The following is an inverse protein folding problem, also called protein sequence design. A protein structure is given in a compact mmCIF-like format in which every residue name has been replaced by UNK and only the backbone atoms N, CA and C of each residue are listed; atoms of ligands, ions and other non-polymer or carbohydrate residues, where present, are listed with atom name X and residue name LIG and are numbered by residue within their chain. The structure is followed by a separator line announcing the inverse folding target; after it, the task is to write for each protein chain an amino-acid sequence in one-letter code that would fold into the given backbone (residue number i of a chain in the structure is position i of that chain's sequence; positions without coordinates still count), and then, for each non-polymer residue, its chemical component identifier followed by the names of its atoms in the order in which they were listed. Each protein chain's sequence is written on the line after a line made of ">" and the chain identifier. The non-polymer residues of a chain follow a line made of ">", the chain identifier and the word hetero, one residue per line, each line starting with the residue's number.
data_IF_326982375373
#
_entry.id   IF_326982375373
#
_cell.length_a   1.000
_cell.length_b   1.000
_cell.length_c   1.000
_cell.angle_alpha   90.00
_cell.angle_beta   90.00
_cell.angle_gamma   90.00
#
_symmetry.space_group_name_H-M   'P 1'
#
loop_
_entity.id
_entity.type
_entity.pdbx_description
1 polymer ?
2 non-polymer ?
3 non-polymer ?
4 non-polymer ?
5 water ?
#
# COMPACT_ATOMS: atom_id res chain seq x y z
N UNK A 10 -22.80 -1.90 0.06
CA UNK A 10 -23.25 -2.72 1.17
C UNK A 10 -22.18 -2.98 2.21
N UNK A 11 -21.12 -2.17 2.22
CA UNK A 11 -20.09 -2.30 3.23
C UNK A 11 -20.51 -1.51 4.49
N UNK A 12 -20.46 -2.16 5.65
CA UNK A 12 -20.86 -1.52 6.92
C UNK A 12 -19.82 -0.47 7.33
N UNK A 13 -20.27 0.77 7.48
CA UNK A 13 -19.36 1.85 7.86
C UNK A 13 -19.45 2.16 9.37
N UNK A 14 -20.42 1.53 10.03
CA UNK A 14 -20.60 1.68 11.47
C UNK A 14 -21.23 3.02 11.80
N UNK A 15 -21.04 3.48 13.04
CA UNK A 15 -21.57 4.77 13.46
C UNK A 15 -20.46 5.67 13.98
N UNK A 16 -20.84 6.86 14.42
CA UNK A 16 -19.88 7.81 14.98
C UNK A 16 -20.60 8.89 15.76
N UNK A 17 -19.90 9.48 16.73
CA UNK A 17 -20.31 10.75 17.31
C UNK A 17 -19.21 11.75 16.99
N UNK A 18 -19.25 12.91 17.64
CA UNK A 18 -18.24 13.94 17.38
C UNK A 18 -16.83 13.47 17.75
N UNK A 19 -16.73 12.53 18.70
CA UNK A 19 -15.45 12.20 19.31
C UNK A 19 -14.87 10.87 18.88
N UNK A 20 -15.73 9.86 18.67
CA UNK A 20 -15.25 8.53 18.30
C UNK A 20 -16.13 7.88 17.24
N UNK A 21 -15.54 6.95 16.49
CA UNK A 21 -16.28 6.14 15.53
C UNK A 21 -16.35 4.72 16.07
N UNK A 22 -17.39 3.97 15.74
CA UNK A 22 -17.56 2.61 16.28
C UNK A 22 -16.51 1.65 15.73
N UNK A 23 -15.97 1.96 14.55
CA UNK A 23 -14.96 1.11 13.91
C UNK A 23 -13.59 1.80 13.85
N UNK A 24 -12.52 1.04 14.09
CA UNK A 24 -11.18 1.50 13.73
C UNK A 24 -11.22 1.72 12.22
N UNK A 25 -10.46 2.70 11.74
CA UNK A 25 -10.60 3.17 10.37
C UNK A 25 -9.23 3.33 9.71
N UNK A 26 -8.96 2.55 8.66
CA UNK A 26 -7.71 2.70 7.92
C UNK A 26 -8.07 3.12 6.50
N UNK A 27 -7.34 4.10 5.98
CA UNK A 27 -7.51 4.54 4.62
C UNK A 27 -6.26 4.17 3.84
N UNK A 28 -6.44 3.59 2.66
CA UNK A 28 -5.31 3.27 1.80
C UNK A 28 -5.50 4.03 0.49
N UNK A 29 -4.43 4.69 0.02
CA UNK A 29 -4.53 5.58 -1.13
C UNK A 29 -3.60 5.11 -2.25
N UNK A 30 -4.14 4.90 -3.43
CA UNK A 30 -3.28 4.46 -4.52
C UNK A 30 -4.04 4.02 -5.74
N UNK A 31 -3.39 3.20 -6.56
CA UNK A 31 -4.03 2.72 -7.77
C UNK A 31 -4.37 1.23 -7.66
N UNK A 32 -5.63 0.90 -7.89
CA UNK A 32 -6.03 -0.49 -8.06
C UNK A 32 -6.00 -0.82 -9.55
N UNK A 33 -5.47 -1.99 -9.91
CA UNK A 33 -5.35 -2.38 -11.33
C UNK A 33 -6.26 -3.54 -11.69
N UNK A 34 -6.85 -3.50 -12.87
CA UNK A 34 -7.44 -4.71 -13.42
C UNK A 34 -6.28 -5.66 -13.71
N UNK A 35 -6.46 -6.95 -13.44
CA UNK A 35 -5.43 -7.93 -13.75
C UNK A 35 -6.02 -9.14 -14.46
N UNK A 36 -5.28 -9.66 -15.43
CA UNK A 36 -5.65 -10.89 -16.11
C UNK A 36 -4.55 -11.93 -15.91
N UNK A 37 -4.92 -13.09 -15.37
CA UNK A 37 -3.98 -14.17 -15.12
C UNK A 37 -4.49 -15.43 -15.79
N UNK A 38 -3.57 -16.29 -16.27
CA UNK A 38 -3.95 -17.52 -16.98
C UNK A 38 -5.01 -18.33 -16.22
N UNK A 39 -6.08 -18.73 -16.92
CA UNK A 39 -7.06 -19.63 -16.34
C UNK A 39 -6.70 -21.05 -16.75
N UNK A 40 -7.53 -22.02 -16.37
CA UNK A 40 -7.19 -23.43 -16.66
C UNK A 40 -7.19 -23.78 -18.15
N UNK A 41 -8.20 -23.32 -18.88
CA UNK A 41 -8.27 -23.56 -20.32
C UNK A 41 -7.27 -22.63 -21.03
N UNK A 42 -6.30 -23.23 -21.77
CA UNK A 42 -5.22 -22.45 -22.40
C UNK A 42 -5.77 -21.41 -23.36
N UNK A 43 -5.17 -20.23 -23.37
CA UNK A 43 -5.66 -19.16 -24.22
C UNK A 43 -6.72 -18.32 -23.52
N UNK A 44 -7.07 -18.69 -22.29
CA UNK A 44 -8.02 -17.92 -21.50
C UNK A 44 -7.41 -17.37 -20.20
N UNK A 45 -7.95 -16.26 -19.75
CA UNK A 45 -7.40 -15.54 -18.61
C UNK A 45 -8.54 -15.14 -17.69
N UNK A 46 -8.32 -15.18 -16.37
CA UNK A 46 -9.35 -14.74 -15.44
C UNK A 46 -9.12 -13.29 -15.05
N UNK A 47 -10.20 -12.51 -15.07
CA UNK A 47 -10.13 -11.09 -14.72
C UNK A 47 -10.33 -10.92 -13.22
N UNK A 48 -9.44 -10.14 -12.60
CA UNK A 48 -9.55 -9.80 -11.19
C UNK A 48 -8.97 -8.42 -10.99
N UNK A 49 -8.79 -8.03 -9.73
CA UNK A 49 -8.26 -6.72 -9.41
C UNK A 49 -7.15 -6.78 -8.37
N UNK A 50 -6.11 -5.99 -8.58
CA UNK A 50 -4.96 -5.97 -7.67
C UNK A 50 -4.32 -4.57 -7.61
N UNK A 51 -3.01 -4.51 -7.42
CA UNK A 51 -2.32 -3.23 -7.27
C UNK A 51 -1.89 -3.05 -5.83
N UNK A 52 -0.66 -2.58 -5.63
CA UNK A 52 0.01 -2.63 -4.34
C UNK A 52 -0.80 -2.15 -3.13
N UNK A 53 -1.34 -0.94 -3.17
CA UNK A 53 -2.05 -0.39 -2.03
C UNK A 53 -3.42 -1.04 -1.88
N UNK A 54 -3.99 -1.43 -3.00
CA UNK A 54 -5.25 -2.15 -2.96
C UNK A 54 -5.06 -3.51 -2.29
N UNK A 55 -3.97 -4.21 -2.65
CA UNK A 55 -3.69 -5.49 -2.04
C UNK A 55 -3.60 -5.38 -0.52
N UNK A 56 -2.90 -4.36 -0.04
CA UNK A 56 -2.78 -4.18 1.41
C UNK A 56 -4.16 -3.97 2.04
N UNK A 57 -5.00 -3.18 1.37
CA UNK A 57 -6.37 -2.95 1.88
C UNK A 57 -7.14 -4.27 1.89
N UNK A 58 -6.93 -5.08 0.86
CA UNK A 58 -7.58 -6.38 0.75
C UNK A 58 -7.19 -7.32 1.89
N UNK A 59 -5.90 -7.39 2.20
CA UNK A 59 -5.49 -8.23 3.35
C UNK A 59 -5.99 -7.66 4.66
N UNK A 60 -6.01 -6.35 4.77
CA UNK A 60 -6.51 -5.70 5.98
C UNK A 60 -7.97 -6.01 6.27
N UNK A 61 -8.81 -5.99 5.24
CA UNK A 61 -10.24 -6.28 5.40
C UNK A 61 -10.48 -7.71 5.90
N UNK A 62 -9.57 -8.63 5.56
CA UNK A 62 -9.67 -10.01 6.04
C UNK A 62 -9.11 -10.18 7.45
N UNK A 63 -8.12 -9.37 7.81
CA UNK A 63 -7.54 -9.44 9.16
C UNK A 63 -8.45 -8.84 10.22
N UNK A 64 -9.13 -7.75 9.86
CA UNK A 64 -10.04 -7.08 10.78
C UNK A 64 -11.35 -6.72 10.08
N UNK A 65 -12.21 -7.73 9.84
CA UNK A 65 -13.45 -7.50 9.10
C UNK A 65 -14.49 -6.70 9.90
N UNK A 66 -14.22 -6.47 11.19
CA UNK A 66 -15.09 -5.65 12.02
C UNK A 66 -14.74 -4.16 11.90
N UNK A 67 -13.62 -3.87 11.23
CA UNK A 67 -13.13 -2.50 11.10
C UNK A 67 -13.54 -1.87 9.78
N UNK A 68 -13.22 -0.59 9.63
CA UNK A 68 -13.50 0.09 8.37
C UNK A 68 -12.22 0.26 7.56
N UNK A 69 -12.14 -0.44 6.43
CA UNK A 69 -10.98 -0.35 5.57
C UNK A 69 -11.40 0.40 4.30
N UNK A 70 -10.91 1.62 4.14
CA UNK A 70 -11.32 2.48 3.02
C UNK A 70 -10.23 2.57 1.97
N UNK A 71 -10.66 2.70 0.71
CA UNK A 71 -9.72 2.87 -0.39
C UNK A 71 -10.01 4.17 -1.14
N UNK A 72 -9.00 5.02 -1.28
CA UNK A 72 -9.19 6.26 -2.02
C UNK A 72 -8.42 6.21 -3.32
N UNK A 73 -9.12 6.42 -4.43
CA UNK A 73 -8.49 6.38 -5.75
C UNK A 73 -9.43 7.04 -6.74
N UNK A 74 -9.10 6.94 -8.03
CA UNK A 74 -10.00 7.41 -9.08
C UNK A 74 -10.16 6.32 -10.14
N UNK A 75 -11.38 6.17 -10.64
CA UNK A 75 -11.67 5.18 -11.68
C UNK A 75 -12.50 5.86 -12.76
N UNK A 76 -12.76 5.13 -13.85
CA UNK A 76 -13.56 5.64 -14.95
C UNK A 76 -15.05 5.42 -14.72
N UNK A 77 -15.84 5.56 -15.78
CA UNK A 77 -17.29 5.35 -15.71
C UNK A 77 -17.75 4.20 -16.61
N UNK A 78 -16.78 3.45 -17.16
CA UNK A 78 -17.10 2.32 -18.03
C UNK A 78 -17.41 1.05 -17.22
N UNK A 79 -17.69 -0.03 -17.93
CA UNK A 79 -18.06 -1.32 -17.32
C UNK A 79 -16.94 -1.92 -16.49
N UNK A 80 -15.71 -1.85 -17.00
CA UNK A 80 -14.57 -2.35 -16.26
C UNK A 80 -14.38 -1.59 -14.94
N UNK A 81 -14.57 -0.28 -14.96
CA UNK A 81 -14.45 0.51 -13.73
C UNK A 81 -15.54 0.13 -12.74
N UNK A 82 -16.75 -0.11 -13.25
CA UNK A 82 -17.83 -0.54 -12.36
C UNK A 82 -17.59 -1.94 -11.80
N UNK A 83 -17.00 -2.81 -12.60
CA UNK A 83 -16.59 -4.13 -12.12
C UNK A 83 -15.58 -3.99 -10.98
N UNK A 84 -14.65 -3.05 -11.12
CA UNK A 84 -13.64 -2.84 -10.09
C UNK A 84 -14.29 -2.35 -8.79
N UNK A 85 -15.21 -1.40 -8.89
CA UNK A 85 -15.93 -0.87 -7.75
C UNK A 85 -16.70 -1.98 -7.03
N UNK A 86 -17.32 -2.86 -7.81
CA UNK A 86 -18.06 -4.00 -7.26
C UNK A 86 -17.11 -4.97 -6.53
N UNK A 87 -15.93 -5.18 -7.11
CA UNK A 87 -14.93 -6.05 -6.50
C UNK A 87 -14.49 -5.55 -5.10
N UNK A 88 -14.27 -4.24 -4.96
CA UNK A 88 -13.86 -3.68 -3.68
C UNK A 88 -14.93 -3.90 -2.61
N UNK A 89 -16.17 -3.63 -2.99
CA UNK A 89 -17.29 -3.83 -2.09
C UNK A 89 -17.39 -5.29 -1.68
N UNK A 90 -17.23 -6.19 -2.64
CA UNK A 90 -17.30 -7.63 -2.36
C UNK A 90 -16.18 -8.07 -1.42
N UNK A 91 -15.06 -7.35 -1.46
CA UNK A 91 -13.93 -7.63 -0.58
C UNK A 91 -14.07 -6.96 0.79
N UNK A 92 -15.20 -6.32 1.05
CA UNK A 92 -15.42 -5.65 2.33
C UNK A 92 -14.64 -4.34 2.44
N UNK A 93 -14.22 -3.80 1.30
CA UNK A 93 -13.49 -2.53 1.29
C UNK A 93 -14.45 -1.38 0.97
N UNK A 94 -14.39 -0.34 1.80
CA UNK A 94 -15.20 0.87 1.63
C UNK A 94 -14.66 1.74 0.51
N UNK A 95 -15.38 1.76 -0.61
CA UNK A 95 -14.95 2.52 -1.78
C UNK A 95 -15.79 3.76 -1.97
N UNK A 96 -16.41 4.22 -0.89
CA UNK A 96 -17.30 5.38 -0.95
C UNK A 96 -16.59 6.64 -1.42
N UNK A 97 -15.29 6.72 -1.17
CA UNK A 97 -14.52 7.90 -1.54
C UNK A 97 -13.95 7.87 -2.95
N UNK A 98 -14.29 6.85 -3.71
CA UNK A 98 -13.76 6.72 -5.09
C UNK A 98 -14.23 7.87 -5.97
N UNK A 99 -13.31 8.48 -6.70
CA UNK A 99 -13.66 9.53 -7.67
C UNK A 99 -13.81 8.95 -9.07
N UNK A 100 -14.76 9.49 -9.84
CA UNK A 100 -15.02 9.02 -11.19
C UNK A 100 -14.50 10.04 -12.21
N UNK A 101 -13.64 9.60 -13.12
CA UNK A 101 -13.09 10.48 -14.15
C UNK A 101 -13.70 10.11 -15.51
N UNK A 102 -14.67 10.92 -15.97
CA UNK A 102 -15.54 10.67 -17.14
C UNK A 102 -14.87 10.04 -18.36
N UNK A 103 -13.73 10.57 -18.79
CA UNK A 103 -13.19 10.15 -20.07
C UNK A 103 -12.17 9.02 -20.04
N UNK A 104 -11.86 8.54 -18.84
CA UNK A 104 -10.79 7.55 -18.69
C UNK A 104 -11.27 6.17 -18.24
N UNK A 105 -10.36 5.19 -18.25
CA UNK A 105 -10.63 3.87 -17.70
C UNK A 105 -9.52 3.53 -16.70
N UNK A 106 -9.54 2.30 -16.17
CA UNK A 106 -8.54 1.91 -15.17
C UNK A 106 -7.27 1.36 -15.85
N UNK A 107 -6.24 1.14 -15.04
CA UNK A 107 -5.01 0.50 -15.51
C UNK A 107 -5.18 -1.00 -15.52
N UNK A 108 -4.35 -1.70 -16.29
CA UNK A 108 -4.51 -3.12 -16.49
C UNK A 108 -3.14 -3.76 -16.48
N UNK A 109 -3.03 -4.96 -15.92
CA UNK A 109 -1.84 -5.75 -16.22
C UNK A 109 -2.19 -7.19 -16.61
N UNK A 110 -1.35 -7.78 -17.44
CA UNK A 110 -1.56 -9.12 -17.95
C UNK A 110 -0.39 -10.02 -17.56
N UNK A 111 -0.69 -11.13 -16.89
CA UNK A 111 0.32 -12.13 -16.57
C UNK A 111 0.30 -13.22 -17.66
N UNK A 112 1.44 -13.47 -18.30
CA UNK A 112 1.50 -14.50 -19.34
C UNK A 112 2.31 -15.72 -18.92
N UNK A 113 1.95 -16.88 -19.48
CA UNK A 113 2.50 -18.17 -19.01
C UNK A 113 3.07 -18.99 -20.17
N UNK A 118 6.30 -16.62 -15.05
CA UNK A 118 5.22 -15.79 -15.56
C UNK A 118 5.65 -14.34 -15.83
N UNK A 119 5.31 -13.85 -17.02
CA UNK A 119 5.65 -12.48 -17.43
C UNK A 119 4.51 -11.50 -17.20
N UNK A 120 4.86 -10.32 -16.71
CA UNK A 120 3.92 -9.23 -16.45
C UNK A 120 4.01 -8.16 -17.55
N UNK A 121 2.88 -7.86 -18.20
CA UNK A 121 2.79 -6.68 -19.07
C UNK A 121 1.75 -5.73 -18.49
N UNK A 122 1.96 -4.42 -18.65
CA UNK A 122 1.01 -3.48 -18.04
C UNK A 122 0.71 -2.26 -18.91
N UNK A 123 -0.46 -1.68 -18.64
CA UNK A 123 -0.94 -0.48 -19.35
C UNK A 123 -1.58 0.42 -18.31
N UNK A 124 -0.93 1.54 -17.98
CA UNK A 124 -1.46 2.37 -16.89
C UNK A 124 -1.17 3.85 -17.11
N UNK A 125 -0.58 4.18 -18.26
CA UNK A 125 -0.14 5.54 -18.52
C UNK A 125 -1.24 6.58 -18.56
N UNK A 126 -2.47 6.14 -18.81
CA UNK A 126 -3.61 7.05 -18.96
C UNK A 126 -4.70 6.75 -17.95
N UNK A 127 -4.38 5.96 -16.94
CA UNK A 127 -5.41 5.47 -16.03
C UNK A 127 -6.03 6.62 -15.24
N UNK A 128 -7.29 6.42 -14.82
CA UNK A 128 -8.01 7.46 -14.11
C UNK A 128 -7.36 7.70 -12.76
N UNK A 129 -6.73 6.66 -12.22
CA UNK A 129 -6.12 6.77 -10.89
C UNK A 129 -5.02 7.83 -10.83
N UNK A 130 -4.47 8.19 -12.00
CA UNK A 130 -3.46 9.25 -12.05
C UNK A 130 -4.01 10.64 -11.69
N UNK A 131 -5.33 10.76 -11.64
CA UNK A 131 -5.99 12.00 -11.22
C UNK A 131 -6.50 11.97 -9.77
N UNK A 132 -6.09 10.98 -8.98
CA UNK A 132 -6.65 10.80 -7.65
C UNK A 132 -6.38 11.98 -6.69
N UNK A 133 -5.44 12.83 -7.04
CA UNK A 133 -5.12 13.98 -6.20
C UNK A 133 -5.59 15.29 -6.83
N UNK A 134 -6.53 15.19 -7.76
CA UNK A 134 -7.08 16.36 -8.45
C UNK A 134 -7.96 17.21 -7.55
N UNK A 135 -8.61 16.59 -6.57
CA UNK A 135 -9.52 17.30 -5.67
C UNK A 135 -8.96 17.28 -4.25
N UNK A 136 -8.40 18.41 -3.81
CA UNK A 136 -7.80 18.49 -2.48
C UNK A 136 -8.81 18.30 -1.34
N UNK A 137 -10.02 18.84 -1.53
CA UNK A 137 -11.10 18.69 -0.56
C UNK A 137 -11.47 17.23 -0.31
N UNK A 138 -11.63 16.48 -1.40
CA UNK A 138 -11.98 15.07 -1.35
C UNK A 138 -10.91 14.24 -0.67
N UNK A 139 -9.64 14.59 -0.90
CA UNK A 139 -8.53 13.91 -0.23
C UNK A 139 -8.62 14.16 1.27
N UNK A 140 -8.74 15.43 1.64
CA UNK A 140 -8.81 15.83 3.04
C UNK A 140 -9.97 15.16 3.78
N UNK A 141 -11.13 15.10 3.12
CA UNK A 141 -12.32 14.48 3.71
C UNK A 141 -12.12 12.97 3.94
N UNK A 142 -11.41 12.31 3.04
CA UNK A 142 -11.16 10.88 3.18
C UNK A 142 -10.25 10.58 4.36
N UNK A 143 -9.28 11.47 4.61
CA UNK A 143 -8.34 11.24 5.71
C UNK A 143 -8.85 11.68 7.07
N UNK A 144 -9.86 12.55 7.08
CA UNK A 144 -10.20 13.34 8.27
C UNK A 144 -10.31 12.56 9.59
N UNK A 145 -10.96 11.41 9.53
CA UNK A 145 -11.19 10.64 10.74
C UNK A 145 -10.59 9.24 10.62
N UNK A 146 -9.59 9.12 9.75
CA UNK A 146 -8.86 7.87 9.63
C UNK A 146 -7.87 7.75 10.79
N UNK A 147 -7.79 6.55 11.37
CA UNK A 147 -6.78 6.29 12.38
C UNK A 147 -5.39 6.19 11.74
N UNK A 148 -5.34 5.50 10.60
CA UNK A 148 -4.11 5.33 9.85
C UNK A 148 -4.36 5.67 8.39
N UNK A 149 -3.45 6.42 7.79
CA UNK A 149 -3.50 6.65 6.36
C UNK A 149 -2.26 6.00 5.76
N UNK A 150 -2.46 5.15 4.76
CA UNK A 150 -1.38 4.41 4.15
C UNK A 150 -1.30 4.73 2.66
N UNK A 151 -0.08 4.97 2.17
CA UNK A 151 0.15 5.19 0.74
C UNK A 151 1.52 4.63 0.35
N UNK A 152 1.81 4.60 -0.95
CA UNK A 152 3.08 4.03 -1.38
C UNK A 152 3.82 4.91 -2.39
N UNK A 153 5.04 4.52 -2.75
CA UNK A 153 5.80 5.26 -3.73
C UNK A 153 5.18 5.14 -5.11
N UNK A 154 4.38 4.09 -5.31
CA UNK A 154 3.59 3.99 -6.53
C UNK A 154 2.50 5.07 -6.55
N UNK A 155 1.87 5.30 -5.40
CA UNK A 155 0.88 6.36 -5.29
C UNK A 155 1.48 7.68 -5.73
N UNK A 156 2.71 7.94 -5.29
CA UNK A 156 3.42 9.16 -5.69
C UNK A 156 3.83 9.12 -7.16
N UNK A 157 4.30 7.97 -7.63
CA UNK A 157 4.84 7.85 -8.99
C UNK A 157 3.83 8.24 -10.06
N UNK A 158 2.58 7.83 -9.87
CA UNK A 158 1.57 7.99 -10.92
C UNK A 158 1.01 9.41 -11.03
N UNK A 159 1.21 10.22 -9.99
CA UNK A 159 0.72 11.59 -9.98
C UNK A 159 1.71 12.52 -10.67
N UNK A 160 1.20 13.60 -11.26
CA UNK A 160 2.07 14.63 -11.79
C UNK A 160 2.56 15.52 -10.65
N UNK A 161 3.42 16.48 -10.97
CA UNK A 161 4.01 17.38 -9.97
C UNK A 161 2.98 18.00 -9.02
N UNK A 162 1.91 18.54 -9.61
CA UNK A 162 0.87 19.23 -8.87
C UNK A 162 0.11 18.28 -7.94
N UNK A 163 -0.25 17.12 -8.46
CA UNK A 163 -0.92 16.10 -7.68
C UNK A 163 -0.08 15.63 -6.52
N UNK A 164 1.22 15.45 -6.76
CA UNK A 164 2.12 15.03 -5.68
C UNK A 164 2.12 16.06 -4.53
N UNK A 165 2.23 17.34 -4.88
CA UNK A 165 2.21 18.41 -3.87
C UNK A 165 0.90 18.43 -3.09
N UNK A 166 -0.21 18.25 -3.80
CA UNK A 166 -1.53 18.21 -3.18
C UNK A 166 -1.63 17.06 -2.19
N UNK A 167 -1.14 15.88 -2.60
CA UNK A 167 -1.18 14.71 -1.72
C UNK A 167 -0.31 14.89 -0.48
N UNK A 168 0.90 15.39 -0.67
CA UNK A 168 1.83 15.54 0.45
C UNK A 168 1.35 16.58 1.47
N UNK A 169 0.71 17.64 0.98
CA UNK A 169 0.15 18.65 1.87
C UNK A 169 -1.02 18.07 2.65
N UNK A 170 -1.85 17.28 1.99
CA UNK A 170 -2.98 16.65 2.68
C UNK A 170 -2.48 15.69 3.75
N UNK A 171 -1.48 14.88 3.40
CA UNK A 171 -0.86 13.96 4.35
C UNK A 171 -0.24 14.67 5.54
N UNK A 172 0.49 15.75 5.27
CA UNK A 172 1.13 16.52 6.33
C UNK A 172 0.12 17.14 7.29
N UNK A 173 -0.99 17.66 6.73
CA UNK A 173 -2.02 18.28 7.56
C UNK A 173 -2.76 17.26 8.42
N UNK A 174 -3.08 16.10 7.84
CA UNK A 174 -3.71 15.01 8.56
C UNK A 174 -2.81 14.50 9.67
N UNK A 175 -1.52 14.32 9.36
CA UNK A 175 -0.53 13.92 10.35
C UNK A 175 -0.58 14.86 11.54
N UNK A 176 -0.67 16.15 11.26
CA UNK A 176 -0.71 17.15 12.33
C UNK A 176 -1.98 17.11 13.19
N UNK A 177 -3.07 16.53 12.69
CA UNK A 177 -4.27 16.43 13.52
C UNK A 177 -4.35 15.10 14.27
N UNK A 178 -3.35 14.25 14.09
CA UNK A 178 -3.30 13.00 14.82
C UNK A 178 -3.63 11.76 13.99
N UNK A 179 -3.59 11.89 12.67
CA UNK A 179 -3.64 10.71 11.81
C UNK A 179 -2.25 10.07 11.86
N UNK A 180 -2.19 8.75 11.94
CA UNK A 180 -0.90 8.07 11.84
C UNK A 180 -0.66 7.78 10.34
N UNK A 181 0.43 8.30 9.79
CA UNK A 181 0.73 8.14 8.37
C UNK A 181 1.76 7.03 8.14
N UNK A 182 1.43 6.08 7.27
CA UNK A 182 2.30 4.96 6.98
C UNK A 182 2.64 4.95 5.49
N UNK A 183 3.88 4.60 5.16
CA UNK A 183 4.40 4.75 3.80
C UNK A 183 5.24 3.53 3.41
N UNK A 184 4.94 2.92 2.25
CA UNK A 184 5.85 1.94 1.65
C UNK A 184 6.44 2.56 0.38
N UNK A 185 7.76 2.82 0.39
CA UNK A 185 8.47 3.43 -0.76
C UNK A 185 8.19 2.68 -2.06
N UNK A 186 8.14 1.35 -1.99
CA UNK A 186 7.81 0.52 -3.14
C UNK A 186 8.40 1.04 -4.44
N UNK A 187 9.73 1.04 -4.53
CA UNK A 187 10.45 1.62 -5.68
C UNK A 187 10.23 0.84 -6.97
N UNK A 188 9.63 1.49 -7.96
CA UNK A 188 9.46 0.94 -9.31
C UNK A 188 9.94 1.96 -10.34
N UNK A 189 11.23 1.90 -10.70
CA UNK A 189 11.85 2.93 -11.56
C UNK A 189 11.09 3.18 -12.87
N UNK A 190 10.56 2.14 -13.50
CA UNK A 190 9.83 2.30 -14.76
C UNK A 190 8.67 3.28 -14.69
N UNK A 191 8.14 3.50 -13.50
CA UNK A 191 6.99 4.38 -13.32
C UNK A 191 7.42 5.83 -13.11
N UNK A 192 8.75 6.06 -13.09
CA UNK A 192 9.28 7.39 -12.86
C UNK A 192 10.00 7.90 -14.11
N UNK A 193 10.08 9.22 -14.27
CA UNK A 193 10.73 9.79 -15.45
C UNK A 193 12.23 9.51 -15.40
N UNK A 194 12.80 9.52 -14.19
CA UNK A 194 14.20 9.23 -13.96
C UNK A 194 14.41 8.80 -12.52
N UNK A 195 15.54 8.17 -12.20
CA UNK A 195 15.77 7.71 -10.83
C UNK A 195 16.09 8.85 -9.86
N UNK A 196 16.58 9.97 -10.39
CA UNK A 196 16.81 11.15 -9.58
C UNK A 196 15.48 11.65 -9.03
N UNK A 197 14.51 11.81 -9.93
CA UNK A 197 13.15 12.20 -9.56
C UNK A 197 12.54 11.23 -8.54
N UNK A 198 12.74 9.93 -8.78
CA UNK A 198 12.22 8.89 -7.91
C UNK A 198 12.74 9.05 -6.49
N UNK A 199 14.06 9.00 -6.32
CA UNK A 199 14.64 9.06 -4.97
C UNK A 199 14.26 10.32 -4.21
N UNK A 200 14.31 11.46 -4.90
CA UNK A 200 13.92 12.75 -4.33
C UNK A 200 12.49 12.72 -3.82
N UNK A 201 11.58 12.30 -4.69
CA UNK A 201 10.14 12.28 -4.36
C UNK A 201 9.78 11.27 -3.27
N UNK A 202 10.40 10.09 -3.31
CA UNK A 202 10.23 9.11 -2.24
C UNK A 202 10.59 9.73 -0.89
N UNK A 203 11.67 10.50 -0.83
CA UNK A 203 12.05 11.10 0.46
C UNK A 203 11.10 12.24 0.89
N UNK A 204 10.39 12.84 -0.06
CA UNK A 204 9.35 13.80 0.29
C UNK A 204 8.19 13.06 0.95
N UNK A 205 7.86 11.88 0.42
CA UNK A 205 6.88 11.01 1.04
C UNK A 205 7.28 10.60 2.45
N UNK A 206 8.57 10.28 2.64
CA UNK A 206 9.07 9.90 3.95
C UNK A 206 8.90 11.06 4.93
N UNK A 207 9.09 12.28 4.44
CA UNK A 207 9.03 13.48 5.27
C UNK A 207 7.65 13.77 5.85
N UNK A 208 6.62 13.08 5.36
CA UNK A 208 5.27 13.24 5.91
C UNK A 208 4.77 11.99 6.62
N UNK A 209 5.65 10.99 6.76
CA UNK A 209 5.25 9.68 7.31
C UNK A 209 5.75 9.38 8.73
N UNK A 210 4.88 8.82 9.57
CA UNK A 210 5.28 8.37 10.91
C UNK A 210 5.93 7.00 10.86
N UNK A 211 5.42 6.16 9.95
CA UNK A 211 5.90 4.79 9.78
C UNK A 211 6.35 4.60 8.33
N UNK A 212 7.52 3.99 8.12
CA UNK A 212 7.97 3.72 6.77
C UNK A 212 8.33 2.25 6.68
N UNK A 213 7.95 1.63 5.57
CA UNK A 213 8.14 0.19 5.40
C UNK A 213 8.94 -0.12 4.13
N UNK A 214 10.22 0.29 4.07
CA UNK A 214 11.02 0.05 2.88
C UNK A 214 11.49 -1.39 2.75
N UNK A 215 11.81 -1.81 1.54
CA UNK A 215 12.42 -3.12 1.31
C UNK A 215 13.89 -2.92 0.95
N UNK A 216 14.79 -3.59 1.66
CA UNK A 216 16.22 -3.27 1.56
C UNK A 216 16.87 -3.42 0.18
N UNK A 217 16.62 -4.51 -0.51
CA UNK A 217 17.31 -4.72 -1.78
C UNK A 217 16.99 -3.64 -2.81
N UNK A 218 15.75 -3.13 -2.78
CA UNK A 218 15.36 -2.03 -3.66
C UNK A 218 16.06 -0.74 -3.26
N UNK A 219 16.11 -0.49 -1.96
CA UNK A 219 16.75 0.72 -1.44
C UNK A 219 18.24 0.71 -1.74
N UNK A 220 18.88 -0.44 -1.57
CA UNK A 220 20.31 -0.60 -1.84
C UNK A 220 20.66 -0.27 -3.28
N UNK A 221 19.77 -0.62 -4.20
CA UNK A 221 20.03 -0.45 -5.63
C UNK A 221 19.99 1.02 -6.03
N UNK A 222 19.02 1.75 -5.48
CA UNK A 222 18.71 3.09 -5.97
C UNK A 222 19.24 4.21 -5.09
N UNK A 223 19.34 3.94 -3.78
CA UNK A 223 19.90 4.90 -2.85
C UNK A 223 21.37 4.64 -2.54
N UNK A 224 21.81 3.39 -2.70
CA UNK A 224 23.19 3.03 -2.41
C UNK A 224 23.43 2.63 -0.96
N UNK A 225 22.34 2.35 -0.23
CA UNK A 225 22.41 1.89 1.15
C UNK A 225 23.31 0.67 1.32
N UNK A 226 24.25 0.73 2.26
CA UNK A 226 25.17 -0.38 2.51
C UNK A 226 24.53 -1.57 3.24
N UNK A 227 23.54 -1.27 4.07
CA UNK A 227 22.87 -2.28 4.88
C UNK A 227 21.55 -1.74 5.40
N UNK A 228 20.73 -2.60 6.01
CA UNK A 228 19.38 -2.24 6.46
C UNK A 228 19.39 -1.12 7.50
N UNK A 229 20.46 -1.05 8.29
CA UNK A 229 20.57 0.00 9.30
C UNK A 229 20.80 1.36 8.65
N UNK A 230 21.61 1.41 7.60
CA UNK A 230 21.76 2.62 6.80
C UNK A 230 20.43 3.08 6.20
N UNK A 231 19.62 2.13 5.75
CA UNK A 231 18.29 2.43 5.21
C UNK A 231 17.42 3.09 6.26
N UNK A 232 17.35 2.47 7.45
CA UNK A 232 16.55 2.99 8.55
C UNK A 232 17.00 4.42 8.91
N UNK A 233 18.31 4.61 9.01
CA UNK A 233 18.87 5.91 9.38
C UNK A 233 18.43 6.98 8.41
N UNK A 234 18.41 6.63 7.12
CA UNK A 234 18.02 7.57 6.09
C UNK A 234 16.59 8.01 6.30
N UNK A 235 15.70 7.07 6.57
CA UNK A 235 14.30 7.39 6.80
C UNK A 235 14.09 8.14 8.12
N UNK A 236 14.78 7.70 9.17
CA UNK A 236 14.67 8.38 10.47
C UNK A 236 15.15 9.84 10.34
N UNK A 237 16.09 10.06 9.43
CA UNK A 237 16.59 11.41 9.17
C UNK A 237 15.51 12.32 8.58
N UNK A 238 14.56 11.72 7.87
CA UNK A 238 13.45 12.45 7.29
C UNK A 238 12.30 12.63 8.28
N UNK A 239 12.49 12.15 9.51
CA UNK A 239 11.49 12.35 10.55
C UNK A 239 10.57 11.17 10.80
N UNK A 240 10.85 10.05 10.14
CA UNK A 240 10.04 8.85 10.32
C UNK A 240 10.27 8.30 11.74
N UNK A 241 9.19 8.00 12.46
CA UNK A 241 9.32 7.59 13.88
C UNK A 241 9.63 6.11 14.00
N UNK A 242 9.02 5.30 13.14
CA UNK A 242 9.20 3.85 13.16
C UNK A 242 9.55 3.36 11.76
N UNK A 243 10.79 2.95 11.55
CA UNK A 243 11.20 2.42 10.27
C UNK A 243 11.35 0.92 10.39
N UNK A 244 10.67 0.18 9.52
CA UNK A 244 10.68 -1.28 9.54
C UNK A 244 11.25 -1.71 8.18
N UNK A 245 12.44 -2.30 8.18
CA UNK A 245 13.09 -2.64 6.92
C UNK A 245 12.92 -4.13 6.60
N UNK A 246 12.07 -4.43 5.62
CA UNK A 246 11.95 -5.79 5.10
C UNK A 246 13.21 -6.15 4.30
N UNK A 247 13.57 -7.43 4.28
CA UNK A 247 14.76 -7.87 3.56
C UNK A 247 14.62 -9.32 3.12
N UNK A 248 13.61 -9.61 2.30
CA UNK A 248 13.38 -10.98 1.84
C UNK A 248 13.26 -11.98 2.98
N UNK A 249 14.01 -13.10 2.89
CA UNK A 249 13.98 -14.14 3.92
C UNK A 249 14.76 -13.78 5.19
N UNK A 250 15.39 -12.61 5.22
CA UNK A 250 16.29 -12.28 6.32
C UNK A 250 15.57 -11.52 7.42
N UNK A 251 16.22 -11.40 8.57
CA UNK A 251 15.65 -10.73 9.73
C UNK A 251 15.23 -9.30 9.40
N UNK A 252 14.14 -8.86 10.02
CA UNK A 252 13.68 -7.49 9.83
C UNK A 252 14.35 -6.57 10.85
N UNK A 253 15.12 -5.62 10.36
CA UNK A 253 15.72 -4.59 11.22
C UNK A 253 14.71 -3.46 11.39
N UNK A 254 14.64 -2.87 12.58
CA UNK A 254 13.83 -1.66 12.72
C UNK A 254 14.57 -0.56 13.47
N UNK A 255 14.02 0.64 13.40
CA UNK A 255 14.58 1.76 14.13
C UNK A 255 13.40 2.58 14.59
N UNK A 256 13.28 2.77 15.91
CA UNK A 256 12.16 3.54 16.46
C UNK A 256 12.63 4.48 17.55
N UNK A 257 12.52 5.78 17.30
CA UNK A 257 13.01 6.80 18.22
C UNK A 257 14.42 6.56 18.74
N UNK A 258 15.34 6.27 17.82
CA UNK A 258 16.74 6.09 18.16
C UNK A 258 17.09 4.68 18.61
N UNK A 259 16.07 3.86 18.85
CA UNK A 259 16.28 2.49 19.31
C UNK A 259 16.22 1.51 18.13
N UNK A 260 17.28 0.71 17.98
CA UNK A 260 17.30 -0.31 16.94
C UNK A 260 16.76 -1.63 17.47
N UNK A 261 16.39 -2.51 16.56
CA UNK A 261 15.94 -3.84 16.92
C UNK A 261 15.96 -4.76 15.72
N UNK A 262 15.83 -6.06 15.98
CA UNK A 262 15.83 -7.05 14.92
C UNK A 262 14.80 -8.13 15.25
N UNK A 263 14.00 -8.51 14.25
CA UNK A 263 12.96 -9.53 14.44
C UNK A 263 13.15 -10.65 13.40
N UNK A 264 13.20 -11.91 13.86
CA UNK A 264 13.52 -12.98 12.91
C UNK A 264 12.37 -13.28 11.96
N UNK A 265 12.69 -13.86 10.80
CA UNK A 265 11.69 -14.27 9.83
C UNK A 265 11.83 -15.77 9.67
N UNK A 266 10.84 -16.52 10.21
CA UNK A 266 10.94 -17.99 10.20
C UNK A 266 10.99 -18.52 8.77
N UNK A 267 11.90 -19.47 8.53
CA UNK A 267 12.09 -20.13 7.23
C UNK A 267 10.77 -20.59 6.63
N UNK A 268 10.59 -20.29 5.35
CA UNK A 268 9.45 -20.80 4.61
C UNK A 268 9.97 -21.77 3.54
N UNK A 269 9.45 -23.00 3.56
CA UNK A 269 9.68 -23.93 2.46
C UNK A 269 8.51 -23.81 1.49
N UNK A 270 8.70 -24.29 0.26
CA UNK A 270 7.67 -24.16 -0.77
C UNK A 270 7.28 -22.72 -1.04
N UNK A 271 8.27 -21.86 -1.26
CA UNK A 271 8.00 -20.52 -1.77
C UNK A 271 7.54 -20.64 -3.23
N UNK A 272 6.36 -20.10 -3.52
CA UNK A 272 5.76 -20.27 -4.83
C UNK A 272 5.79 -18.97 -5.63
N UNK A 273 5.35 -17.90 -4.98
CA UNK A 273 5.13 -16.64 -5.67
C UNK A 273 5.24 -15.51 -4.66
N UNK A 274 6.27 -14.68 -4.81
CA UNK A 274 6.50 -13.58 -3.89
C UNK A 274 5.60 -12.37 -4.16
N UNK A 275 4.67 -12.50 -5.10
CA UNK A 275 3.70 -11.43 -5.36
C UNK A 275 2.97 -11.04 -4.07
N UNK A 276 2.94 -9.75 -3.78
CA UNK A 276 2.25 -9.17 -2.63
C UNK A 276 2.88 -9.51 -1.28
N UNK A 277 4.09 -10.07 -1.31
CA UNK A 277 4.80 -10.36 -0.04
C UNK A 277 4.87 -9.11 0.82
N UNK A 278 5.32 -8.01 0.23
CA UNK A 278 5.46 -6.77 0.97
C UNK A 278 4.12 -6.15 1.29
N UNK A 279 3.17 -6.23 0.35
CA UNK A 279 1.83 -5.70 0.57
C UNK A 279 1.15 -6.39 1.74
N UNK A 280 1.30 -7.70 1.84
CA UNK A 280 0.65 -8.44 2.92
C UNK A 280 1.39 -8.24 4.24
N UNK A 281 2.72 -8.11 4.17
CA UNK A 281 3.50 -7.76 5.35
C UNK A 281 2.97 -6.46 5.94
N UNK A 282 2.81 -5.46 5.08
CA UNK A 282 2.37 -4.14 5.52
C UNK A 282 1.00 -4.23 6.19
N UNK A 283 0.13 -5.09 5.65
CA UNK A 283 -1.21 -5.24 6.21
C UNK A 283 -1.16 -5.90 7.60
N UNK A 284 -0.38 -6.97 7.71
CA UNK A 284 -0.23 -7.67 8.98
C UNK A 284 0.37 -6.73 10.01
N UNK A 285 1.29 -5.88 9.57
CA UNK A 285 1.95 -4.95 10.48
C UNK A 285 0.99 -3.87 10.96
N UNK A 286 0.29 -3.25 10.02
CA UNK A 286 -0.63 -2.16 10.36
C UNK A 286 -1.83 -2.65 11.17
N UNK A 287 -2.31 -3.85 10.86
CA UNK A 287 -3.36 -4.51 11.64
C UNK A 287 -2.96 -4.63 13.11
N UNK A 288 -1.73 -5.07 13.32
CA UNK A 288 -1.25 -5.31 14.67
C UNK A 288 -0.94 -3.99 15.42
N UNK A 289 -0.43 -2.98 14.71
CA UNK A 289 -0.21 -1.67 15.31
C UNK A 289 -1.53 -1.03 15.74
N UNK A 290 -2.53 -1.13 14.88
CA UNK A 290 -3.88 -0.61 15.19
C UNK A 290 -4.51 -1.32 16.40
N UNK A 291 -4.12 -2.57 16.63
CA UNK A 291 -4.61 -3.33 17.78
C UNK A 291 -3.82 -2.97 19.03
N UNK A 292 -2.83 -2.09 18.89
CA UNK A 292 -2.10 -1.60 20.06
C UNK A 292 -1.00 -2.54 20.52
N UNK A 293 -0.55 -3.43 19.63
CA UNK A 293 0.52 -4.36 19.96
C UNK A 293 1.88 -3.67 19.77
N UNK A 294 2.88 -4.08 20.58
CA UNK A 294 4.24 -3.51 20.48
C UNK A 294 4.85 -3.78 19.11
N UNK A 295 5.73 -2.90 18.64
CA UNK A 295 6.26 -3.01 17.28
C UNK A 295 6.91 -4.38 17.00
N UNK A 296 7.69 -4.92 17.93
CA UNK A 296 8.31 -6.24 17.72
C UNK A 296 7.25 -7.32 17.44
N UNK A 297 6.17 -7.27 18.19
CA UNK A 297 5.05 -8.18 18.04
C UNK A 297 4.35 -7.98 16.70
N UNK A 298 4.12 -6.72 16.31
CA UNK A 298 3.52 -6.40 15.01
C UNK A 298 4.37 -6.90 13.84
N UNK A 299 5.68 -6.76 13.97
CA UNK A 299 6.58 -7.22 12.89
C UNK A 299 6.53 -8.75 12.77
N UNK A 300 6.53 -9.44 13.91
CA UNK A 300 6.40 -10.90 13.94
C UNK A 300 5.10 -11.34 13.25
N UNK A 301 4.00 -10.64 13.55
CA UNK A 301 2.71 -10.95 12.92
C UNK A 301 2.75 -10.72 11.41
N UNK A 302 3.39 -9.62 11.00
CA UNK A 302 3.51 -9.26 9.59
C UNK A 302 4.31 -10.30 8.83
N UNK A 303 5.41 -10.74 9.41
CA UNK A 303 6.24 -11.77 8.80
C UNK A 303 5.45 -13.07 8.65
N UNK A 304 4.66 -13.42 9.67
CA UNK A 304 3.88 -14.66 9.63
C UNK A 304 2.88 -14.64 8.48
N UNK A 305 2.22 -13.51 8.28
CA UNK A 305 1.22 -13.43 7.22
C UNK A 305 1.88 -13.49 5.85
N UNK A 306 2.95 -12.72 5.69
CA UNK A 306 3.67 -12.72 4.42
C UNK A 306 4.24 -14.12 4.10
N UNK A 307 4.65 -14.84 5.15
CA UNK A 307 5.14 -16.20 4.99
C UNK A 307 4.12 -17.12 4.36
N UNK A 308 2.85 -16.96 4.75
CA UNK A 308 1.78 -17.73 4.14
C UNK A 308 1.48 -17.25 2.71
N UNK A 309 1.58 -15.93 2.51
CA UNK A 309 1.24 -15.34 1.21
C UNK A 309 2.19 -15.81 0.10
N UNK A 310 3.48 -15.94 0.40
CA UNK A 310 4.43 -16.41 -0.61
C UNK A 310 4.27 -17.90 -0.90
N UNK A 311 3.45 -18.58 -0.11
CA UNK A 311 3.15 -19.99 -0.35
C UNK A 311 1.91 -20.18 -1.22
N UNK A 312 1.31 -19.08 -1.63
CA UNK A 312 0.13 -19.14 -2.49
C UNK A 312 0.28 -18.40 -3.81
N UNK A 313 -0.56 -18.75 -4.77
CA UNK A 313 -0.54 -18.16 -6.11
C UNK A 313 -1.31 -16.85 -6.18
N UNK A 314 -0.74 -15.85 -6.83
CA UNK A 314 -1.40 -14.57 -7.06
C UNK A 314 -1.19 -13.55 -5.97
N UNK A 315 -1.69 -12.34 -6.17
CA UNK A 315 -1.51 -11.27 -5.21
C UNK A 315 -2.43 -11.41 -4.00
N UNK A 316 -3.61 -12.00 -4.23
CA UNK A 316 -4.61 -12.06 -3.18
C UNK A 316 -4.77 -13.51 -2.72
N UNK A 317 -4.04 -13.89 -1.68
CA UNK A 317 -4.05 -15.26 -1.20
C UNK A 317 -4.91 -15.34 0.06
N UNK A 318 -5.79 -16.34 0.12
CA UNK A 318 -6.64 -16.53 1.29
C UNK A 318 -5.89 -17.22 2.45
N UNK A 319 -5.77 -16.51 3.56
CA UNK A 319 -5.00 -17.00 4.71
C UNK A 319 -5.86 -16.98 5.99
#
# INVERSE_FOLDING_TARGET
>A
MHHHHHHSSGVDLGTENLYFQSMMHILSIGECMAELAPADLPGTYRLGFAGDTFNTAWYLARLRPESRISYFSAIGDDALSQQMRAAMSAAGIDGGGLRVIPGRTVGLYLITLEQGERSFAYWRGQSAARELAGDADALAAAMARADVVYFSGITLAILDQCGRATLLRALAQARATGRTIAFDPNLRPRLWAGTGEMTETIMQGAAVSDIALPSFEDEAAWFGDAGPDATADRYARAGVRSVVVKNGPHAVHFLQDGRRGRVPVPPVAQVVDTTAAGDSFNAGLLDSVLAGQPLETAIAAAAALAGQVVQGKGALVEVPSLRPHADA
#
